data_IF_698537124202
#
_entry.id   IF_698537124202
#
_cell.length_a   1.000
_cell.length_b   1.000
_cell.length_c   1.000
_cell.angle_alpha   90.00
_cell.angle_beta   90.00
_cell.angle_gamma   90.00
#
_symmetry.space_group_name_H-M   'P 1'
#
loop_
_entity.id
_entity.type
_entity.pdbx_description
1 polymer ?
#
# COMPACT_ATOMS: atom_id res chain seq x y z
N UNK A 1 34.78 28.91 -14.40
CA UNK A 1 34.64 30.67 -13.65
C UNK A 1 34.20 30.77 -12.43
N UNK A 2 34.60 31.34 -10.94
CA UNK A 2 34.65 31.72 -9.90
C UNK A 2 34.91 30.77 -9.18
N UNK A 3 35.71 30.49 -8.10
CA UNK A 3 36.55 31.12 -7.32
C UNK A 3 35.83 31.07 -6.24
N UNK A 4 36.08 30.58 -4.83
CA UNK A 4 35.92 31.32 -3.49
C UNK A 4 36.75 29.56 -2.50
N UNK A 5 37.94 30.42 -2.12
CA UNK A 5 38.49 30.98 -0.96
C UNK A 5 38.54 30.76 -0.21
N UNK A 6 39.65 29.97 0.54
CA UNK A 6 39.75 29.54 2.06
C UNK A 6 39.52 30.97 3.21
N UNK A 7 39.36 30.48 4.70
CA UNK A 7 40.49 30.64 5.66
C UNK A 7 40.63 29.59 6.43
N UNK A 8 41.86 29.84 6.55
CA UNK A 8 42.90 29.29 7.41
C UNK A 8 43.04 29.55 9.25
N UNK A 9 43.32 28.31 10.20
CA UNK A 9 43.99 28.46 11.28
C UNK A 9 43.18 28.38 12.34
N UNK A 10 43.39 26.96 12.75
CA UNK A 10 44.19 27.19 14.04
C UNK A 10 44.10 25.31 14.32
N UNK A 11 45.84 25.49 14.45
CA UNK A 11 46.43 24.39 15.01
C UNK A 11 46.35 24.51 16.73
N UNK A 12 45.31 23.03 17.23
CA UNK A 12 46.01 22.30 18.43
C UNK A 12 45.47 20.58 18.27
N UNK A 13 46.94 21.00 18.78
CA UNK A 13 47.32 19.29 19.35
C UNK A 13 46.37 19.09 20.45
N UNK A 14 45.54 17.83 19.91
CA UNK A 14 45.13 16.34 20.86
C UNK A 14 45.30 15.48 20.24
N UNK A 15 46.63 14.43 20.52
CA UNK A 15 46.75 13.45 20.45
C UNK A 15 47.07 13.22 21.90
N UNK A 16 46.83 11.74 21.49
CA UNK A 16 46.70 10.76 22.63
C UNK A 16 45.05 11.17 23.51
N UNK A 17 44.22 10.70 23.17
CA UNK A 17 43.07 9.37 24.19
C UNK A 17 41.81 9.49 24.11
N UNK A 18 41.93 8.58 22.38
CA UNK A 18 40.73 8.36 21.75
C UNK A 18 40.87 6.30 21.01
N UNK A 19 42.09 6.00 21.11
CA UNK A 19 42.56 4.58 20.86
C UNK A 19 42.17 3.33 21.74
N UNK A 20 42.13 3.92 23.18
CA UNK A 20 41.93 2.76 24.41
C UNK A 20 40.51 2.50 24.60
N UNK A 21 39.32 3.20 23.69
CA UNK A 21 38.09 2.56 24.31
C UNK A 21 37.49 1.39 23.06
N UNK A 22 37.94 0.97 22.50
CA UNK A 22 37.92 -0.10 21.38
C UNK A 22 38.71 -1.00 21.20
N UNK A 23 39.75 -1.41 21.92
CA UNK A 23 40.33 -2.70 22.67
C UNK A 23 39.60 -3.34 23.71
N UNK A 24 38.56 -2.85 24.55
CA UNK A 24 37.95 -3.53 25.66
C UNK A 24 36.63 -4.10 25.46
N UNK A 25 35.89 -3.49 24.17
CA UNK A 25 34.82 -4.54 23.13
C UNK A 25 35.13 -5.45 22.46
N UNK A 26 36.55 -5.36 21.95
CA UNK A 26 36.87 -6.71 21.06
C UNK A 26 37.21 -7.79 22.21
N UNK A 27 37.65 -7.50 23.44
CA UNK A 27 37.85 -8.93 24.13
C UNK A 27 36.64 -9.68 24.26
N UNK A 28 35.44 -9.31 24.51
CA UNK A 28 34.23 -10.14 24.66
C UNK A 28 33.99 -10.97 23.72
N UNK A 29 34.25 -10.44 22.30
CA UNK A 29 33.53 -10.79 20.90
C UNK A 29 34.50 -11.78 20.17
N UNK A 30 36.22 -11.73 21.00
CA UNK A 30 37.02 -12.44 20.38
C UNK A 30 36.71 -14.30 21.64
N UNK A 31 36.74 -13.51 22.50
CA UNK A 31 36.70 -15.04 23.63
C UNK A 31 35.44 -15.46 22.89
N UNK A 32 34.12 -14.79 22.60
CA UNK A 32 33.10 -15.94 23.14
C UNK A 32 33.31 -16.54 21.20
N UNK A 33 33.79 -15.73 19.85
CA UNK A 33 34.13 -16.55 18.74
C UNK A 33 34.82 -17.77 19.25
N UNK A 34 35.87 -17.96 20.35
CA UNK A 34 37.11 -19.12 20.06
C UNK A 34 35.79 -20.01 20.81
N UNK A 35 35.05 -19.87 22.29
CA UNK A 35 34.09 -20.55 22.67
C UNK A 35 33.36 -21.57 21.69
N UNK A 36 33.13 -20.42 20.52
CA UNK A 36 32.28 -20.75 19.52
C UNK A 36 32.60 -22.38 18.85
N UNK A 37 34.00 -21.59 18.53
CA UNK A 37 34.87 -22.57 17.67
C UNK A 37 35.36 -23.88 18.51
N UNK A 38 35.45 -23.45 19.51
CA UNK A 38 36.12 -24.85 20.73
C UNK A 38 34.79 -25.70 20.70
N UNK A 39 33.32 -25.06 21.20
CA UNK A 39 32.23 -26.25 20.75
C UNK A 39 31.99 -26.96 19.65
N UNK A 40 32.51 -26.30 17.97
CA UNK A 40 32.27 -26.81 17.17
C UNK A 40 33.27 -28.07 16.95
N UNK A 41 34.33 -27.43 17.21
CA UNK A 41 35.60 -28.35 16.98
C UNK A 41 35.45 -29.71 18.01
N UNK A 42 34.84 -29.50 19.23
CA UNK A 42 34.68 -30.62 20.46
C UNK A 42 33.45 -31.45 19.53
N UNK A 43 32.24 -30.74 18.89
CA UNK A 43 31.35 -31.69 18.07
C UNK A 43 32.01 -32.45 16.75
N UNK A 44 33.18 -32.08 16.50
CA UNK A 44 33.70 -32.67 15.36
C UNK A 44 33.68 -31.67 13.68
N UNK A 45 33.16 -30.42 14.28
CA UNK A 45 32.41 -29.67 12.78
C UNK A 45 33.77 -28.72 12.75
N UNK A 46 34.81 -29.40 12.12
CA UNK A 46 35.85 -28.48 11.92
C UNK A 46 35.39 -27.16 10.39
N UNK A 47 34.70 -27.57 9.57
CA UNK A 47 34.15 -26.39 8.92
C UNK A 47 33.82 -25.01 9.58
N UNK A 48 32.84 -24.93 10.60
CA UNK A 48 32.15 -24.18 11.49
C UNK A 48 33.19 -23.63 12.45
N UNK A 49 34.11 -24.33 13.16
CA UNK A 49 35.17 -24.10 13.85
C UNK A 49 36.37 -23.25 13.14
N UNK A 50 36.46 -23.73 12.36
CA UNK A 50 37.08 -22.92 11.37
C UNK A 50 36.68 -21.34 10.79
N UNK A 51 35.31 -21.11 10.43
CA UNK A 51 34.95 -20.49 10.41
C UNK A 51 35.18 -18.89 11.54
N UNK A 52 34.92 -19.73 12.91
CA UNK A 52 34.47 -18.84 14.23
C UNK A 52 36.13 -19.13 14.56
N UNK A 53 36.89 -19.14 14.14
CA UNK A 53 38.35 -19.16 14.65
C UNK A 53 39.15 -18.03 13.45
N UNK A 54 38.46 -17.86 12.25
CA UNK A 54 38.91 -17.13 11.21
C UNK A 54 38.57 -15.45 11.59
N UNK A 55 37.25 -15.52 12.26
CA UNK A 55 36.79 -14.21 12.96
C UNK A 55 37.18 -13.86 13.59
N UNK A 56 37.75 -14.62 14.57
CA UNK A 56 38.49 -14.05 15.38
C UNK A 56 40.13 -13.42 15.42
N UNK A 57 40.36 -14.34 14.43
CA UNK A 57 41.75 -13.70 13.99
C UNK A 57 41.92 -12.54 12.93
N UNK A 58 40.57 -12.40 12.96
CA UNK A 58 40.32 -11.22 12.26
C UNK A 58 40.18 -10.20 13.32
N UNK A 59 39.62 -9.88 14.45
CA UNK A 59 39.54 -9.02 15.36
C UNK A 59 41.11 -8.56 16.05
N UNK A 60 41.83 -10.19 15.98
CA UNK A 60 42.94 -10.58 17.04
C UNK A 60 44.15 -10.76 16.26
N UNK A 61 44.65 -10.65 14.81
CA UNK A 61 45.61 -11.20 14.36
C UNK A 61 46.76 -11.69 14.25
N UNK A 62 47.27 -11.34 16.11
CA UNK A 62 48.64 -11.61 16.72
C UNK A 62 48.51 -12.64 17.82
N UNK A 63 46.93 -13.29 17.63
CA UNK A 63 46.99 -14.14 18.59
C UNK A 63 46.89 -15.72 18.20
N UNK A 64 48.98 -16.34 18.88
CA UNK A 64 48.86 -17.53 18.17
C UNK A 64 48.64 -18.44 18.61
N UNK A 65 47.57 -18.67 20.02
CA UNK A 65 46.36 -19.57 20.60
C UNK A 65 45.39 -20.11 19.82
N UNK A 66 44.58 -18.97 19.10
CA UNK A 66 43.24 -18.80 17.66
C UNK A 66 44.42 -19.64 16.34
N UNK A 67 45.18 -18.99 16.46
CA UNK A 67 46.30 -19.67 15.16
C UNK A 67 46.21 -20.97 14.80
N UNK A 68 46.85 -21.76 16.27
CA UNK A 68 46.71 -22.93 16.19
C UNK A 68 45.32 -23.47 16.43
N UNK A 69 44.27 -23.52 17.16
CA UNK A 69 43.48 -23.76 17.23
C UNK A 69 42.81 -23.90 15.32
N UNK A 70 42.79 -22.79 14.83
CA UNK A 70 42.01 -22.97 13.24
C UNK A 70 43.06 -23.58 12.31
N UNK A 71 44.23 -23.79 12.51
CA UNK A 71 45.29 -24.85 11.46
C UNK A 71 44.94 -26.08 12.12
N UNK A 72 44.41 -26.53 13.31
CA UNK A 72 44.27 -27.49 13.60
C UNK A 72 42.67 -28.19 13.15
N UNK A 73 41.89 -26.85 12.94
CA UNK A 73 40.51 -27.70 12.27
C UNK A 73 41.01 -27.80 10.78
N UNK A 74 41.68 -26.71 10.13
CA UNK A 74 41.50 -26.95 8.69
C UNK A 74 42.84 -28.11 8.31
N UNK A 75 43.27 -28.77 9.64
CA UNK A 75 44.09 -29.64 9.21
C UNK A 75 43.07 -30.96 9.30
N UNK A 76 42.17 -31.21 10.25
CA UNK A 76 40.87 -32.14 10.04
C UNK A 76 40.16 -31.89 8.98
N UNK A 77 39.57 -30.86 8.90
CA UNK A 77 38.61 -30.51 7.09
C UNK A 77 39.37 -30.88 6.28
N UNK A 78 40.56 -30.47 5.79
CA UNK A 78 41.12 -30.94 5.22
C UNK A 78 41.35 -32.66 4.93
N UNK A 79 41.75 -33.47 5.79
CA UNK A 79 41.47 -34.89 5.67
C UNK A 79 40.72 -35.44 5.71
N UNK A 80 39.14 -34.93 5.63
CA UNK A 80 37.68 -34.82 5.87
C UNK A 80 37.51 -34.62 4.13
N UNK A 81 37.87 -33.63 3.46
CA UNK A 81 37.91 -33.38 2.33
C UNK A 81 38.61 -34.11 1.15
N UNK A 82 39.46 -34.38 1.83
CA UNK A 82 39.76 -36.37 1.26
C UNK A 82 39.19 -37.81 0.92
N UNK A 83 38.90 -37.97 2.04
CA UNK A 83 37.79 -38.96 2.00
C UNK A 83 36.18 -38.35 1.10
N UNK A 84 35.96 -37.18 1.03
CA UNK A 84 35.05 -37.08 0.47
C UNK A 84 35.24 -36.82 -0.54
N UNK A 85 36.43 -36.90 -1.33
CA UNK A 85 36.87 -37.21 -3.01
C UNK A 85 37.01 -38.11 -3.20
N UNK A 86 37.32 -39.40 -2.64
CA UNK A 86 37.41 -40.40 -2.66
C UNK A 86 36.42 -41.02 -2.75
N UNK A 87 34.84 -40.65 -1.56
CA UNK A 87 33.89 -41.24 -1.59
C UNK A 87 33.13 -40.83 -2.96
N UNK A 88 33.22 -39.33 -3.57
CA UNK A 88 32.55 -38.78 -4.68
C UNK A 88 33.22 -39.32 -5.79
N UNK A 89 34.38 -40.19 -5.78
CA UNK A 89 34.30 -41.37 -6.68
C UNK A 89 34.22 -42.78 -6.80
N UNK A 90 34.05 -43.15 -5.84
CA UNK A 90 33.38 -44.49 -5.44
C UNK A 90 31.91 -44.34 -6.02
N UNK A 91 30.91 -43.08 -5.40
CA UNK A 91 29.80 -43.00 -6.06
C UNK A 91 29.69 -42.73 -7.46
N UNK A 92 30.95 -42.39 -8.14
CA UNK A 92 30.72 -42.22 -9.43
C UNK A 92 30.87 -43.35 -9.95
N UNK A 93 31.65 -44.60 -9.82
CA UNK A 93 31.76 -45.59 -10.55
C UNK A 93 30.68 -46.50 -10.04
N UNK A 94 30.14 -46.39 -8.64
CA UNK A 94 28.88 -47.64 -8.80
C UNK A 94 27.16 -46.47 -9.24
N UNK A 95 28.05 -45.61 -10.00
CA UNK A 95 26.84 -44.80 -10.95
C UNK A 95 25.31 -44.35 -9.81
N UNK A 96 25.59 -44.11 -8.51
CA UNK A 96 25.26 -42.98 -7.64
C UNK A 96 25.66 -41.68 -8.25
N UNK A 97 24.62 -41.41 -9.20
CA UNK A 97 24.88 -40.06 -10.22
C UNK A 97 24.71 -38.87 -8.98
N UNK A 98 23.62 -38.86 -8.64
CA UNK A 98 23.21 -38.09 -7.64
C UNK A 98 23.84 -37.39 -6.41
N UNK A 99 24.62 -38.65 -5.28
CA UNK A 99 25.16 -38.88 -4.38
C UNK A 99 26.89 -38.26 -4.99
N UNK A 100 27.59 -38.57 -6.48
CA UNK A 100 28.34 -38.16 -6.57
C UNK A 100 28.65 -36.47 -7.28
N UNK A 101 27.73 -36.66 -7.67
CA UNK A 101 27.53 -34.97 -8.21
C UNK A 101 27.18 -33.66 -6.09
N UNK A 102 26.75 -34.32 -5.60
CA UNK A 102 26.61 -33.71 -4.06
C UNK A 102 28.39 -33.16 -3.94
N UNK A 103 28.68 -34.68 -3.53
CA UNK A 103 29.99 -34.56 -2.62
C UNK A 103 31.47 -33.76 -4.02
N UNK A 104 31.24 -34.06 -5.05
CA UNK A 104 31.90 -33.33 -6.42
C UNK A 104 31.91 -31.56 -5.88
N UNK A 105 30.39 -31.36 -5.21
CA UNK A 105 30.12 -30.13 -5.05
C UNK A 105 30.35 -29.47 -3.92
N UNK A 106 30.74 -30.17 -2.85
CA UNK A 106 30.96 -30.30 -1.80
C UNK A 106 32.91 -29.52 -1.94
N UNK A 107 33.21 -30.53 -2.88
CA UNK A 107 34.80 -30.32 -2.68
C UNK A 107 35.22 -28.99 -3.84
N UNK A 108 34.52 -28.70 -4.75
CA UNK A 108 34.54 -27.25 -5.35
C UNK A 108 34.22 -26.16 -4.81
N UNK A 109 33.20 -26.62 -3.99
CA UNK A 109 32.64 -25.23 -3.19
C UNK A 109 33.46 -24.98 -2.39
N UNK A 110 34.41 -25.42 -2.18
CA UNK A 110 35.88 -25.24 -1.01
C UNK A 110 37.12 -24.33 -1.92
N UNK A 111 37.32 -23.66 -1.13
CA UNK A 111 38.72 -22.90 -2.40
C UNK A 111 39.79 -23.48 -2.09
N UNK A 112 40.31 -24.35 -1.33
CA UNK A 112 41.48 -25.18 -0.98
C UNK A 112 41.12 -26.89 -2.43
N UNK A 113 39.92 -27.29 -2.50
CA UNK A 113 40.07 -27.60 -3.83
C UNK A 113 39.59 -28.04 -5.27
N UNK A 114 39.64 -26.53 -5.58
CA UNK A 114 39.31 -26.22 -6.84
C UNK A 114 40.19 -26.27 -7.43
N UNK A 115 41.54 -26.89 -7.31
CA UNK A 115 42.84 -26.97 -7.88
C UNK A 115 42.64 -28.43 -8.53
N UNK A 116 41.57 -29.47 -8.37
CA UNK A 116 41.08 -30.97 -8.62
C UNK A 116 39.98 -30.66 -10.31
N UNK A 117 40.85 -30.61 -11.51
CA UNK A 117 40.64 -30.90 -12.68
C UNK A 117 39.75 -31.70 -12.86
N UNK A 118 39.54 -33.10 -12.84
CA UNK A 118 38.83 -34.08 -12.28
C UNK A 118 37.50 -34.29 -11.67
N UNK A 119 37.67 -33.47 -10.72
CA UNK A 119 36.59 -33.45 -9.91
C UNK A 119 35.75 -32.15 -10.71
N UNK A 120 36.20 -31.12 -11.08
CA UNK A 120 35.28 -30.14 -11.97
C UNK A 120 34.64 -30.97 -13.29
N UNK A 121 35.63 -31.81 -13.96
CA UNK A 121 35.12 -32.57 -15.09
C UNK A 121 34.25 -32.97 -14.86
N UNK A 122 34.07 -34.01 -13.78
CA UNK A 122 32.96 -34.67 -13.65
C UNK A 122 31.51 -33.99 -12.75
N UNK A 123 32.04 -33.09 -12.26
CA UNK A 123 30.44 -32.70 -12.10
C UNK A 123 30.54 -32.23 -12.56
N UNK A 124 30.99 -31.50 -13.86
CA UNK A 124 30.02 -30.76 -15.13
C UNK A 124 29.39 -31.80 -16.06
N UNK A 125 30.10 -32.85 -15.92
CA UNK A 125 29.55 -33.75 -17.03
C UNK A 125 27.81 -35.06 -16.21
N UNK A 126 28.09 -34.62 -15.12
CA UNK A 126 27.07 -34.78 -14.05
C UNK A 126 26.24 -34.25 -14.09
N UNK A 127 26.17 -32.88 -13.95
CA UNK A 127 25.73 -31.47 -13.89
C UNK A 127 24.71 -31.17 -14.71
N UNK A 128 25.09 -31.50 -16.33
CA UNK A 128 24.59 -31.91 -17.83
C UNK A 128 22.96 -32.78 -17.85
N UNK A 129 23.94 -34.18 -17.67
CA UNK A 129 23.64 -34.80 -17.32
C UNK A 129 22.01 -35.73 -16.65
N UNK A 130 22.30 -34.69 -15.10
CA UNK A 130 21.12 -34.96 -14.25
C UNK A 130 19.97 -33.38 -14.73
N UNK A 131 20.71 -32.58 -15.08
CA UNK A 131 19.57 -31.53 -15.29
C UNK A 131 18.71 -31.86 -16.29
N UNK A 132 19.24 -32.56 -17.71
CA UNK A 132 18.71 -33.10 -18.82
C UNK A 132 17.61 -34.12 -18.18
N UNK A 133 17.90 -34.96 -17.23
CA UNK A 133 17.15 -36.03 -16.83
C UNK A 133 16.25 -35.53 -15.87
N UNK A 134 15.92 -34.57 -15.05
CA UNK A 134 15.34 -34.26 -13.98
C UNK A 134 14.59 -32.79 -13.87
N UNK A 135 14.38 -31.65 -15.13
CA UNK A 135 13.71 -30.94 -15.67
C UNK A 135 12.78 -31.88 -16.55
N UNK A 136 11.44 -30.75 -17.14
CA UNK A 136 10.66 -31.24 -17.17
C UNK A 136 10.47 -30.56 -18.88
N UNK A 137 10.48 -31.87 -19.73
CA UNK A 137 10.98 -31.49 -21.23
C UNK A 137 10.02 -31.46 -21.84
N UNK A 138 9.19 -30.02 -22.35
CA UNK A 138 8.01 -29.40 -23.09
C UNK A 138 8.08 -29.60 -24.55
N UNK A 139 7.64 -30.27 -25.50
CA UNK A 139 7.07 -29.97 -26.49
C UNK A 139 5.53 -29.41 -27.00
N UNK A 140 5.34 -27.86 -27.16
CA UNK A 140 4.19 -27.59 -27.51
C UNK A 140 4.05 -27.43 -28.93
N UNK A 141 3.33 -27.46 -29.51
CA UNK A 141 2.69 -27.10 -30.89
C UNK A 141 1.43 -26.30 -30.68
N UNK A 142 0.90 -25.11 -31.44
CA UNK A 142 0.43 -23.99 -31.49
C UNK A 142 0.30 -23.03 -32.66
N UNK A 143 -0.74 -21.97 -32.48
CA UNK A 143 -0.41 -21.36 -33.43
C UNK A 143 -0.09 -19.57 -32.94
N UNK A 144 0.94 -19.24 -33.73
CA UNK A 144 1.70 -18.05 -33.41
C UNK A 144 1.37 -16.84 -33.34
N UNK A 145 0.26 -16.70 -34.39
CA UNK A 145 -0.51 -15.49 -33.85
C UNK A 145 -1.71 -15.69 -32.92
N UNK A 146 -1.74 -16.48 -32.59
CA UNK A 146 -2.57 -16.80 -30.89
C UNK A 146 -1.37 -16.58 -29.47
N UNK A 147 -0.95 -17.34 -29.35
CA UNK A 147 -0.14 -17.68 -28.76
C UNK A 147 1.67 -17.30 -28.45
N UNK A 148 2.20 -16.63 -29.04
CA UNK A 148 2.90 -15.79 -29.80
C UNK A 148 4.13 -16.90 -29.76
N UNK A 149 5.50 -16.09 -30.09
CA UNK A 149 6.57 -17.26 -30.02
C UNK A 149 6.72 -17.59 -28.86
N UNK A 150 8.12 -18.80 -28.86
CA UNK A 150 8.07 -19.19 -27.36
C UNK A 150 7.61 -19.14 -26.08
N UNK A 151 6.37 -19.55 -26.39
CA UNK A 151 5.12 -19.35 -25.29
C UNK A 151 5.91 -20.22 -23.75
N UNK A 152 6.76 -21.58 -24.27
CA UNK A 152 7.25 -22.48 -23.47
C UNK A 152 8.16 -22.22 -22.71
N UNK A 153 8.95 -20.53 -22.90
CA UNK A 153 10.49 -19.96 -22.88
C UNK A 153 10.31 -19.53 -21.70
N UNK A 154 8.93 -18.88 -21.55
CA UNK A 154 8.63 -17.94 -20.43
C UNK A 154 8.39 -18.72 -18.95
N UNK A 155 8.60 -19.66 -19.27
CA UNK A 155 7.96 -20.73 -17.68
C UNK A 155 9.11 -21.10 -17.45
N UNK A 156 9.90 -21.00 -16.09
CA UNK A 156 10.54 -21.31 -15.28
C UNK A 156 10.83 -22.50 -14.93
N UNK A 157 11.94 -23.27 -15.14
CA UNK A 157 11.99 -25.05 -14.83
C UNK A 157 11.53 -25.82 -15.71
N UNK A 158 10.76 -24.88 -16.89
CA UNK A 158 10.78 -25.99 -17.90
C UNK A 158 11.84 -25.74 -19.31
N UNK A 159 12.15 -27.23 -19.79
CA UNK A 159 12.90 -27.16 -20.98
C UNK A 159 11.97 -27.15 -22.17
N UNK A 160 11.95 -26.37 -23.01
CA UNK A 160 11.79 -26.68 -24.62
C UNK A 160 12.25 -27.65 -24.91
N UNK A 161 11.72 -28.30 -25.55
CA UNK A 161 11.96 -29.82 -26.40
C UNK A 161 12.18 -29.30 -27.86
N UNK A 162 13.71 -29.26 -28.67
CA UNK A 162 13.86 -29.52 -29.72
C UNK A 162 14.14 -30.42 -30.95
N UNK A 163 13.87 -31.47 -30.27
CA UNK A 163 13.69 -32.83 -30.71
C UNK A 163 12.54 -33.96 -31.07
N UNK A 164 12.44 -34.99 -31.37
CA UNK A 164 11.05 -35.73 -31.34
C UNK A 164 10.67 -36.21 -30.01
N UNK A 165 9.78 -36.10 -30.02
CA UNK A 165 9.16 -37.44 -28.26
C UNK A 165 9.17 -38.09 -28.43
N UNK A 166 10.49 -38.73 -27.38
CA UNK A 166 10.95 -39.73 -27.65
C UNK A 166 10.06 -41.25 -25.98
N UNK A 167 9.17 -40.09 -25.44
CA UNK A 167 8.08 -41.01 -24.50
C UNK A 167 8.91 -41.17 -23.22
N UNK A 168 9.86 -40.28 -22.95
CA UNK A 168 10.87 -40.31 -21.45
C UNK A 168 10.19 -39.78 -20.71
N UNK A 169 10.15 -40.41 -19.48
CA UNK A 169 9.71 -40.02 -18.21
C UNK A 169 9.25 -38.20 -17.65
N UNK A 170 10.34 -37.39 -18.22
CA UNK A 170 10.56 -36.17 -17.95
C UNK A 170 10.02 -35.24 -19.38
N UNK A 171 9.48 -36.09 -20.50
CA UNK A 171 8.90 -35.38 -21.70
C UNK A 171 7.85 -35.63 -21.79
N UNK A 172 7.27 -34.04 -21.89
CA UNK A 172 5.32 -34.20 -22.60
C UNK A 172 5.75 -33.53 -23.77
N UNK A 173 4.18 -33.92 -24.08
CA UNK A 173 3.87 -33.09 -25.59
C UNK A 173 2.30 -32.83 -25.57
N UNK A 174 2.08 -31.62 -26.03
CA UNK A 174 1.00 -30.46 -25.61
C UNK A 174 0.79 -29.80 -27.32
N UNK A 175 -0.44 -29.91 -27.13
CA UNK A 175 -0.96 -29.06 -28.70
C UNK A 175 -2.13 -28.19 -27.80
N UNK A 176 -1.96 -27.06 -28.54
CA UNK A 176 -2.43 -25.81 -28.03
C UNK A 176 -3.58 -25.38 -29.09
N UNK A 177 -5.19 -25.40 -29.55
CA UNK A 177 -5.65 -24.64 -29.87
C UNK A 177 -6.74 -23.75 -29.70
N UNK A 178 -6.96 -22.44 -30.72
CA UNK A 178 -7.72 -21.30 -30.09
C UNK A 178 -9.05 -21.72 -30.88
N UNK A 179 -10.25 -21.74 -30.64
CA UNK A 179 -11.46 -21.14 -31.19
C UNK A 179 -12.13 -20.00 -31.02
N UNK A 180 -12.59 -19.08 -31.47
CA UNK A 180 -12.96 -18.00 -30.84
C UNK A 180 -14.10 -17.53 -32.20
N UNK A 181 -15.61 -17.37 -31.58
CA UNK A 181 -16.98 -17.82 -31.96
C UNK A 181 -17.83 -16.69 -31.59
N UNK A 182 -17.84 -16.23 -30.53
CA UNK A 182 -19.05 -15.31 -30.10
C UNK A 182 -18.95 -13.86 -29.76
N UNK A 183 -19.47 -12.77 -30.54
CA UNK A 183 -19.29 -11.51 -30.00
C UNK A 183 -20.78 -10.98 -29.58
N UNK A 184 -20.69 -10.30 -28.56
CA UNK A 184 -22.03 -10.15 -27.88
C UNK A 184 -22.14 -8.48 -26.99
N UNK A 185 -22.81 -8.09 -27.57
CA UNK A 185 -23.20 -6.58 -26.75
C UNK A 185 -24.23 -6.83 -25.88
N UNK A 186 -23.63 -6.17 -24.93
CA UNK A 186 -25.03 -6.35 -23.85
C UNK A 186 -24.95 -4.47 -23.52
N UNK A 187 -26.53 -4.25 -24.27
CA UNK A 187 -26.54 -2.56 -23.07
C UNK A 187 -27.60 -2.34 -22.22
N UNK A 188 -27.07 -1.37 -21.34
CA UNK A 188 -28.09 -1.28 -20.07
C UNK A 188 -28.19 0.46 -20.22
N UNK A 189 -29.57 1.05 -20.07
CA UNK A 189 -29.80 2.31 -20.10
C UNK A 189 -30.13 2.91 -18.91
N UNK A 190 -29.86 3.67 -18.22
CA UNK A 190 -29.96 4.42 -17.18
C UNK A 190 -30.28 5.83 -17.39
N UNK A 191 -31.54 5.49 -16.72
CA UNK A 191 -32.00 7.54 -16.81
C UNK A 191 -31.26 8.22 -15.35
N UNK A 192 -30.69 9.23 -16.12
CA UNK A 192 -30.02 10.40 -15.25
C UNK A 192 -31.22 11.22 -15.09
N UNK A 193 -31.13 12.03 -14.27
CA UNK A 193 -31.54 13.92 -14.21
C UNK A 193 -30.80 14.50 -13.55
N UNK A 194 -31.34 16.23 -14.05
CA UNK A 194 -30.16 17.33 -13.59
C UNK A 194 -31.59 18.62 -13.49
N UNK A 195 -31.17 19.51 -13.06
CA UNK A 195 -31.80 20.31 -12.88
C UNK A 195 -31.66 22.00 -13.95
N UNK A 196 -32.05 22.91 -14.78
CA UNK A 196 -31.45 23.42 -15.29
C UNK A 196 -32.70 24.88 -15.05
N UNK A 197 -32.52 25.95 -15.61
CA UNK A 197 -33.50 27.49 -15.13
C UNK A 197 -33.93 27.20 -16.85
N UNK A 198 -35.04 27.04 -16.26
CA UNK A 198 -36.29 27.22 -17.31
C UNK A 198 -36.93 28.27 -17.75
N UNK A 199 -36.40 29.09 -16.82
CA UNK A 199 -36.64 30.69 -16.88
C UNK A 199 -37.04 31.68 -15.33
N UNK A 200 -37.10 32.71 -15.55
CA UNK A 200 -36.95 33.67 -14.68
C UNK A 200 -38.52 34.38 -14.22
N UNK A 201 -38.84 34.23 -13.33
CA UNK A 201 -39.95 34.75 -13.10
C UNK A 201 -39.45 35.78 -11.87
N UNK A 202 -40.87 37.05 -12.37
CA UNK A 202 -41.08 38.53 -11.26
C UNK A 202 -41.74 38.12 -10.44
N UNK A 203 -41.10 37.98 -8.85
CA UNK A 203 -42.43 37.78 -7.81
C UNK A 203 -41.98 39.12 -6.91
N UNK A 204 -43.20 39.47 -6.17
CA UNK A 204 -43.32 40.23 -5.07
C UNK A 204 -42.10 40.09 -4.15
N UNK A 205 -41.13 40.95 -3.74
CA UNK A 205 -39.85 40.88 -3.02
C UNK A 205 -40.76 40.73 -1.95
N UNK A 206 -40.22 39.79 -1.10
CA UNK A 206 -40.75 39.14 0.61
C UNK A 206 -40.11 40.35 1.25
N UNK A 207 -39.06 41.39 1.27
CA UNK A 207 -38.79 41.74 1.93
C UNK A 207 -39.63 43.51 2.07
N UNK A 208 -39.83 43.99 0.82
CA UNK A 208 -41.33 45.13 0.92
C UNK A 208 -42.33 44.52 2.30
N UNK A 209 -42.79 43.46 2.53
CA UNK A 209 -43.59 43.22 3.83
C UNK A 209 -42.86 43.05 4.75
N UNK A 210 -41.77 42.44 5.13
CA UNK A 210 -41.17 42.72 6.68
C UNK A 210 -40.70 44.58 6.63
N UNK A 211 -40.03 45.08 5.91
CA UNK A 211 -40.12 46.65 5.90
C UNK A 211 -40.85 47.22 6.38
N UNK A 212 -42.40 46.73 5.45
CA UNK A 212 -43.77 47.21 5.94
C UNK A 212 -43.93 47.50 7.16
N UNK A 213 -43.67 46.31 7.54
CA UNK A 213 -44.60 45.67 9.34
C UNK A 213 -43.44 46.14 10.01
N UNK A 214 -41.92 46.20 9.78
CA UNK A 214 -41.24 47.15 10.74
C UNK A 214 -41.59 48.48 11.08
N UNK A 215 -41.91 49.16 9.67
CA UNK A 215 -42.39 50.35 9.75
C UNK A 215 -44.08 50.93 10.49
N UNK A 216 -44.66 49.92 10.31
CA UNK A 216 -45.99 49.91 11.46
C UNK A 216 -45.68 49.95 13.03
N UNK A 217 -44.76 48.73 13.01
CA UNK A 217 -44.30 48.50 14.40
C UNK A 217 -43.70 50.10 14.73
N UNK A 218 -42.55 50.04 14.85
CA UNK A 218 -41.59 51.64 14.71
C UNK A 218 -42.56 53.28 14.75
N UNK A 219 -43.47 53.18 13.90
CA UNK A 219 -44.88 53.93 13.68
C UNK A 219 -45.05 53.58 14.99
N UNK A 220 -45.41 52.79 16.51
CA UNK A 220 -46.32 52.30 16.49
C UNK A 220 -45.87 52.80 18.60
N UNK A 221 -44.36 52.48 18.20
CA UNK A 221 -43.44 52.64 18.99
C UNK A 221 -43.71 54.38 19.89
N UNK A 222 -43.09 55.30 18.19
CA UNK A 222 -42.95 56.35 18.36
C UNK A 222 -44.20 57.10 18.63
N UNK A 223 -45.53 56.86 18.50
CA UNK A 223 -47.01 57.40 18.58
C UNK A 223 -46.81 57.16 20.31
N UNK A 224 -46.44 55.78 21.04
CA UNK A 224 -46.58 55.82 22.15
C UNK A 224 -45.14 56.45 23.21
N UNK A 225 -44.57 56.78 22.68
CA UNK A 225 -43.52 57.47 23.44
C UNK A 225 -43.68 58.98 23.37
N UNK A 226 -44.27 59.56 22.11
CA UNK A 226 -45.03 60.79 22.07
C UNK A 226 -45.96 61.15 23.43
N UNK A 227 -46.92 59.73 23.61
CA UNK A 227 -47.96 60.13 24.83
C UNK A 227 -47.61 59.99 26.19
N UNK A 228 -46.44 59.40 26.20
CA UNK A 228 -45.32 59.24 27.50
C UNK A 228 -44.97 60.24 27.88
N UNK A 229 -44.14 60.43 27.00
CA UNK A 229 -43.32 62.57 26.95
C UNK A 229 -44.47 63.29 27.57
N UNK A 230 -45.62 63.60 26.98
CA UNK A 230 -46.66 64.21 27.32
C UNK A 230 -47.10 64.03 28.38
N UNK A 231 -46.96 62.87 29.28
CA UNK A 231 -47.66 62.35 30.69
C UNK A 231 -46.18 62.93 31.19
N UNK A 232 -45.03 62.38 30.99
CA UNK A 232 -43.85 62.59 32.20
C UNK A 232 -43.47 64.38 32.09
N UNK A 233 -44.01 64.98 30.99
CA UNK A 233 -43.89 66.36 31.22
C UNK A 233 -45.30 66.82 32.21
N UNK A 234 -46.59 66.91 31.93
CA UNK A 234 -47.51 66.96 33.02
C UNK A 234 -46.87 66.72 34.23
N UNK A 235 -46.65 65.27 34.43
CA UNK A 235 -46.05 64.63 36.03
C UNK A 235 -44.95 65.87 36.37
N UNK A 236 -44.24 66.52 35.30
CA UNK A 236 -42.81 67.46 35.95
C UNK A 236 -43.53 68.53 36.47
N UNK A 237 -44.87 68.94 35.87
CA UNK A 237 -45.74 70.28 36.03
C UNK A 237 -46.13 70.11 37.45
N UNK A 238 -46.74 68.99 37.62
CA UNK A 238 -47.75 68.90 39.33
C UNK A 238 -46.58 68.81 40.14
N UNK A 239 -45.59 67.74 39.70
CA UNK A 239 -44.44 67.93 41.15
C UNK A 239 -43.63 69.53 41.17
N UNK A 240 -43.47 69.93 40.44
CA UNK A 240 -43.31 71.65 40.87
C UNK A 240 -44.07 72.52 41.37
N UNK A 241 -45.32 72.30 40.41
CA UNK A 241 -46.12 73.17 41.62
C UNK A 241 -46.29 72.55 43.11
N UNK A 242 -46.54 71.45 43.68
CA UNK A 242 -46.59 70.86 44.23
C UNK A 242 -45.37 71.44 45.30
N UNK A 243 -43.99 71.38 45.35
CA UNK A 243 -42.82 71.69 45.80
C UNK A 243 -42.99 73.04 45.77
N UNK A 244 -43.97 74.10 44.67
CA UNK A 244 -43.86 75.46 44.99
C UNK A 244 -44.60 75.56 46.55
N UNK A 245 -45.79 74.54 46.22
CA UNK A 245 -47.14 74.58 47.19
C UNK A 245 -46.29 74.76 48.85
N UNK A 246 -45.37 73.64 48.76
CA UNK A 246 -44.95 73.52 50.32
C UNK A 246 -43.29 74.71 50.77
N UNK A 247 -42.77 74.68 49.46
CA UNK A 247 -41.74 76.23 49.69
C UNK A 247 -42.77 77.56 50.56
N UNK A 248 -43.89 77.71 49.83
CA UNK A 248 -44.88 78.95 50.02
C UNK A 248 -45.54 78.48 51.38
N UNK A 249 -46.12 77.36 52.16
CA UNK A 249 -46.51 77.02 52.60
C UNK A 249 -44.97 76.94 54.32
N UNK A 250 -44.36 76.98 53.99
CA UNK A 250 -43.11 77.02 54.89
C UNK A 250 -42.61 78.39 55.59
N UNK A 251 -42.66 79.34 54.73
CA UNK A 251 -42.44 80.83 54.29
C UNK A 251 -42.99 81.57 55.52
N UNK A 252 -44.37 81.03 55.66
CA UNK A 252 -45.73 81.66 56.48
C UNK A 252 -45.62 80.79 58.20
N UNK A 253 -44.87 79.91 58.55
CA UNK A 253 -44.63 79.61 59.81
C UNK A 253 -44.02 80.09 60.66
N UNK A 254 -43.86 80.90 62.07
CA UNK A 254 -43.52 81.14 62.67
C UNK A 254 -42.72 80.34 63.82
N UNK A 255 -42.87 78.61 63.93
CA UNK A 255 -42.78 77.91 64.02
C UNK A 255 -42.20 76.37 63.17
N UNK A 256 -40.95 76.10 62.47
CA UNK A 256 -41.18 75.18 61.28
C UNK A 256 -40.97 73.70 62.00
N UNK A 257 -42.16 72.98 61.88
CA UNK A 257 -42.31 71.38 61.92
C UNK A 257 -41.33 70.78 61.28
N UNK A 258 -40.11 70.84 61.69
CA UNK A 258 -39.10 70.97 60.10
C UNK A 258 -39.13 69.14 59.91
N UNK A 259 -39.73 68.23 60.52
CA UNK A 259 -39.76 66.98 60.19
C UNK A 259 -40.88 66.29 58.93
N UNK A 260 -42.23 67.01 59.39
CA UNK A 260 -43.10 66.75 58.24
C UNK A 260 -42.99 67.28 56.64
N UNK A 261 -42.92 68.25 57.00
CA UNK A 261 -42.39 69.71 55.58
C UNK A 261 -41.03 68.93 54.95
N UNK A 262 -40.08 68.45 55.83
CA UNK A 262 -38.79 68.28 55.14
C UNK A 262 -38.89 66.60 54.21
N UNK A 263 -39.67 65.74 54.86
CA UNK A 263 -39.91 64.64 54.50
C UNK A 263 -41.02 64.49 53.17
N UNK A 264 -42.16 65.68 53.05
CA UNK A 264 -43.02 65.41 52.11
C UNK A 264 -42.09 66.54 50.95
N UNK A 265 -41.02 67.35 51.30
CA UNK A 265 -40.28 68.20 49.74
C UNK A 265 -39.48 67.40 49.49
N UNK A 266 -38.84 66.32 50.45
CA UNK A 266 -37.85 65.35 49.88
C UNK A 266 -38.14 64.00 48.93
N UNK A 267 -39.93 63.75 49.25
CA UNK A 267 -40.80 62.73 48.31
C UNK A 267 -41.46 63.36 46.91
N UNK A 268 -41.30 64.93 47.07
CA UNK A 268 -41.61 65.82 45.89
C UNK A 268 -40.72 66.08 44.67
N UNK A 269 -39.25 66.06 45.68
CA UNK A 269 -38.23 66.18 44.75
C UNK A 269 -37.85 64.96 44.25
N UNK A 270 -37.97 64.04 44.71
CA UNK A 270 -37.69 62.40 44.21
C UNK A 270 -38.63 62.54 43.34
N UNK A 271 -40.07 62.60 43.11
CA UNK A 271 -40.96 62.22 42.16
C UNK A 271 -40.59 63.17 41.00
N UNK A 272 -39.96 64.39 41.38
CA UNK A 272 -39.68 65.61 40.06
C UNK A 272 -38.04 64.47 39.40
N UNK A 273 -37.12 64.68 40.31
CA UNK A 273 -36.36 63.70 39.96
C UNK A 273 -36.84 62.53 38.76
N UNK A 274 -37.25 61.62 39.22
CA UNK A 274 -38.05 60.36 38.46
C UNK A 274 -38.45 60.77 36.84
N UNK A 275 -39.43 61.69 37.27
CA UNK A 275 -40.32 61.82 36.17
C UNK A 275 -39.24 62.75 35.00
N UNK A 276 -38.13 63.72 35.43
CA UNK A 276 -37.42 63.91 34.79
C UNK A 276 -36.35 63.01 34.24
N UNK A 277 -36.10 61.67 34.64
CA UNK A 277 -35.25 61.01 34.16
C UNK A 277 -35.61 60.06 33.12
N UNK A 278 -36.98 59.70 33.64
CA UNK A 278 -38.20 59.11 32.75
C UNK A 278 -38.56 59.82 31.64
N UNK A 279 -38.67 61.26 31.36
CA UNK A 279 -38.83 62.10 30.49
C UNK A 279 -37.50 61.70 29.62
N UNK A 280 -36.32 62.09 30.28
CA UNK A 280 -35.30 61.94 29.30
C UNK A 280 -34.99 60.82 28.50
N UNK A 281 -35.14 59.85 29.07
CA UNK A 281 -35.03 58.14 28.65
C UNK A 281 -36.36 57.89 27.63
N UNK A 282 -37.34 58.52 27.58
CA UNK A 282 -38.38 58.55 26.63
C UNK A 282 -38.04 59.62 25.74
N UNK A 283 -37.28 60.29 25.54
CA UNK A 283 -36.91 61.37 24.53
C UNK A 283 -36.38 60.88 23.94
N UNK A 284 -34.86 60.26 24.60
CA UNK A 284 -33.89 59.63 23.60
C UNK A 284 -34.03 58.26 23.20
N UNK A 285 -35.01 57.26 23.26
CA UNK A 285 -35.84 55.97 22.86
C UNK A 285 -36.33 56.54 21.72
N UNK A 286 -37.47 57.48 22.07
CA UNK A 286 -37.81 58.24 20.66
C UNK A 286 -37.40 58.40 19.67
N UNK A 287 -36.37 58.82 19.71
CA UNK A 287 -35.13 59.75 19.10
C UNK A 287 -34.32 58.23 18.23
N UNK A 288 -34.13 57.97 18.62
CA UNK A 288 -33.56 56.68 18.72
C UNK A 288 -34.66 55.62 17.50
N UNK A 289 -35.65 55.50 17.82
CA UNK A 289 -36.84 54.85 16.79
C UNK A 289 -37.68 55.79 15.91
N UNK A 290 -37.35 57.26 15.69
CA UNK A 290 -37.46 58.19 14.79
C UNK A 290 -36.21 57.80 13.53
N UNK A 291 -34.60 57.89 13.91
CA UNK A 291 -33.55 57.51 13.26
C UNK A 291 -33.87 56.00 12.70
N UNK A 292 -34.36 55.04 13.44
CA UNK A 292 -34.51 53.44 12.67
C UNK A 292 -35.90 53.90 11.65
N UNK A 293 -36.89 54.15 12.15
CA UNK A 293 -38.10 54.32 11.54
C UNK A 293 -37.80 55.11 10.03
N UNK A 294 -37.12 56.59 10.05
CA UNK A 294 -36.47 57.10 8.81
C UNK A 294 -35.36 56.11 7.72
N UNK A 295 -34.67 55.39 8.81
CA UNK A 295 -33.71 54.64 7.82
C UNK A 295 -34.29 53.66 7.41
N UNK A 296 -35.57 52.56 8.07
CA UNK A 296 -36.15 51.54 7.16
C UNK A 296 -37.22 52.41 6.30
N UNK A 297 -37.58 53.40 6.26
CA UNK A 297 -38.26 54.18 5.11
C UNK A 297 -37.69 54.14 3.90
N UNK A 298 -36.17 54.82 4.44
CA UNK A 298 -35.80 55.18 2.92
C UNK A 298 -35.27 54.09 2.96
N UNK A 299 -34.77 52.86 3.30
CA UNK A 299 -34.51 51.20 2.95
C UNK A 299 -35.77 50.93 2.02
N UNK A 300 -36.70 50.43 2.58
CA UNK A 300 -37.65 50.59 1.62
C UNK A 300 -38.49 51.03 0.27
N UNK A 301 -38.18 52.61 -0.20
CA UNK A 301 -37.89 53.20 -0.65
C UNK A 301 -36.47 52.99 -2.13
N UNK A 302 -35.69 51.93 -1.37
CA UNK A 302 -34.86 52.01 -1.95
C UNK A 302 -34.97 50.22 -2.22
N UNK A 303 -35.47 49.34 -1.81
CA UNK A 303 -35.44 48.04 -2.34
C UNK A 303 -36.41 47.95 -3.06
N UNK A 304 -36.52 47.08 -4.50
CA UNK A 304 -37.23 46.84 -5.52
C UNK A 304 -38.30 46.29 -5.13
N UNK A 305 -39.83 46.75 -5.63
CA UNK A 305 -40.76 46.25 -5.45
C UNK A 305 -41.39 44.47 -5.76
N UNK A 306 -40.02 44.17 -6.83
CA UNK A 306 -40.30 42.61 -7.63
C UNK A 306 -38.71 42.42 -7.28
N UNK A 307 -38.44 41.18 -7.81
CA UNK A 307 -37.15 40.54 -7.39
C UNK A 307 -37.35 39.45 -8.44
N UNK A 308 -36.32 38.81 -9.59
CA UNK A 308 -36.25 38.09 -10.09
C UNK A 308 -35.79 36.92 -9.83
N UNK A 309 -36.66 35.46 -9.62
CA UNK A 309 -36.27 34.29 -8.96
C UNK A 309 -35.98 33.51 -10.05
N UNK A 310 -35.03 32.75 -10.25
CA UNK A 310 -34.58 31.37 -10.95
C UNK A 310 -35.85 30.26 -10.92
N UNK A 311 -36.99 29.91 -12.33
CA UNK A 311 -37.18 29.10 -12.25
C UNK A 311 -36.74 27.78 -12.70
N UNK A 312 -36.09 26.99 -11.82
CA UNK A 312 -35.91 25.63 -12.06
C UNK A 312 -36.66 24.38 -12.65
N UNK A 313 -35.94 23.77 -13.89
CA UNK A 313 -36.94 22.43 -14.49
C UNK A 313 -36.09 21.50 -14.17
N UNK A 314 -36.64 20.27 -13.88
CA UNK A 314 -36.11 18.85 -14.52
C UNK A 314 -35.67 18.22 -15.91
N UNK A 315 -34.65 18.27 -16.46
CA UNK A 315 -34.46 18.03 -17.27
C UNK A 315 -33.70 16.28 -17.52
N UNK A 316 -34.67 15.12 -17.43
CA UNK A 316 -34.06 13.91 -17.54
C UNK A 316 -33.41 13.14 -18.95
N UNK A 317 -32.52 12.44 -18.91
CA UNK A 317 -31.28 11.78 -20.04
C UNK A 317 -30.89 10.56 -19.70
N UNK A 318 -31.09 10.03 -20.99
CA UNK A 318 -30.45 8.50 -20.50
C UNK A 318 -28.92 8.84 -21.46
N UNK A 319 -28.27 7.96 -20.12
CA UNK A 319 -26.90 7.13 -20.51
C UNK A 319 -27.10 5.46 -20.54
N UNK A 320 -26.27 5.01 -21.70
CA UNK A 320 -26.31 4.12 -21.96
C UNK A 320 -24.84 3.35 -21.74
N UNK A 321 -24.91 1.96 -21.01
CA UNK A 321 -23.87 1.73 -20.73
C UNK A 321 -23.48 0.43 -21.82
N UNK A 322 -22.52 0.32 -22.16
CA UNK A 322 -22.40 -0.74 -23.12
C UNK A 322 -21.03 -1.58 -23.11
N UNK A 323 -21.43 -3.01 -22.74
CA UNK A 323 -20.53 -3.90 -22.39
C UNK A 323 -20.30 -4.73 -24.15
N UNK A 324 -19.01 -4.65 -24.09
CA UNK A 324 -18.79 -5.81 -25.36
C UNK A 324 -17.93 -6.96 -25.23
N UNK A 325 -18.43 -8.10 -25.23
CA UNK A 325 -17.89 -9.34 -24.75
C UNK A 325 -17.14 -10.36 -25.59
N UNK A 326 -16.35 -10.44 -25.87
CA UNK A 326 -15.92 -11.48 -26.61
C UNK A 326 -15.21 -12.86 -25.97
N UNK A 327 -16.22 -13.98 -26.38
CA UNK A 327 -15.95 -15.27 -25.89
C UNK A 327 -14.95 -15.95 -26.98
N UNK A 328 -14.22 -17.35 -26.42
CA UNK A 328 -13.42 -18.46 -27.00
C UNK A 328 -13.31 -19.38 -26.38
N UNK A 329 -12.10 -20.39 -26.64
CA UNK A 329 -12.13 -21.58 -26.02
C UNK A 329 -10.31 -21.63 -26.23
N UNK A 330 -9.60 -22.01 -25.31
CA UNK A 330 -8.54 -22.78 -25.44
C UNK A 330 -8.97 -23.87 -25.29
N UNK A 331 -8.07 -24.70 -26.41
CA UNK A 331 -8.04 -26.55 -26.64
C UNK A 331 -6.93 -27.17 -26.09
N UNK A 332 -6.90 -27.76 -25.16
CA UNK A 332 -5.73 -28.33 -24.76
C UNK A 332 -5.85 -30.02 -24.99
N UNK A 333 -4.55 -30.42 -25.58
CA UNK A 333 -4.57 -31.71 -26.05
C UNK A 333 -3.23 -32.02 -25.55
N UNK A 334 -3.37 -33.04 -24.72
CA UNK A 334 -2.31 -33.91 -23.70
C UNK A 334 -2.77 -35.53 -23.61
N UNK A 335 -1.85 -35.93 -23.73
CA UNK A 335 -1.43 -37.54 -24.19
C UNK A 335 -3.16 -38.13 -24.68
N UNK A 336 -3.62 -37.58 -25.59
CA UNK A 336 -4.53 -38.01 -26.12
C UNK A 336 -5.91 -37.42 -25.68
N UNK A 337 -5.85 -36.69 -24.96
CA UNK A 337 -7.00 -35.93 -23.97
C UNK A 337 -7.31 -34.67 -24.36
N UNK A 338 -8.49 -33.97 -24.52
CA UNK A 338 -8.38 -32.99 -24.71
C UNK A 338 -9.51 -32.35 -23.87
N UNK A 339 -8.77 -31.11 -23.16
CA UNK A 339 -9.32 -30.15 -21.97
C UNK A 339 -9.96 -28.89 -22.71
N UNK A 340 -11.06 -28.24 -22.42
CA UNK A 340 -11.65 -27.40 -23.23
C UNK A 340 -11.36 -26.27 -22.33
N UNK A 341 -10.89 -24.89 -22.55
CA UNK A 341 -11.04 -23.96 -21.45
C UNK A 341 -11.80 -22.81 -21.74
N UNK A 342 -12.73 -22.23 -21.53
CA UNK A 342 -13.60 -21.19 -22.02
C UNK A 342 -12.59 -19.73 -21.33
N UNK A 343 -12.93 -19.19 -22.41
CA UNK A 343 -12.29 -17.38 -22.14
C UNK A 343 -13.54 -16.30 -22.28
N UNK A 344 -12.93 -15.67 -21.77
CA UNK A 344 -14.10 -14.27 -22.08
C UNK A 344 -13.52 -12.86 -21.80
N UNK A 345 -13.14 -12.34 -22.67
CA UNK A 345 -13.10 -10.63 -22.27
C UNK A 345 -14.16 -9.84 -22.61
N UNK A 346 -14.28 -8.80 -21.29
CA UNK A 346 -15.11 -7.67 -21.61
C UNK A 346 -14.49 -6.62 -21.88
N UNK A 347 -15.12 -5.81 -21.73
CA UNK A 347 -15.06 -3.84 -22.73
C UNK A 347 -16.38 -3.25 -22.23
N UNK A 348 -16.09 -2.19 -20.92
CA UNK A 348 -17.18 -1.82 -20.83
C UNK A 348 -16.88 0.32 -21.30
N UNK A 349 -17.96 0.34 -21.92
CA UNK A 349 -17.96 1.94 -21.89
C UNK A 349 -19.46 2.25 -22.08
N UNK A 350 -19.43 3.61 -21.84
CA UNK A 350 -21.20 4.53 -21.50
C UNK A 350 -20.75 5.98 -22.42
N UNK A 351 -22.29 5.94 -22.89
CA UNK A 351 -21.98 6.97 -23.52
C UNK A 351 -23.63 7.92 -23.52
N UNK A 352 -23.76 9.07 -23.54
CA UNK A 352 -24.99 10.09 -23.62
C UNK A 352 -24.39 10.87 -24.79
N UNK A 353 -25.59 11.51 -25.53
CA UNK A 353 -26.08 12.44 -26.16
C UNK A 353 -25.85 13.76 -25.61
N UNK A 354 -25.17 14.87 -26.24
CA UNK A 354 -25.08 16.49 -25.73
C UNK A 354 -26.24 16.31 -24.70
N UNK A 355 -26.42 17.51 -23.78
CA UNK A 355 -27.55 17.89 -23.02
C UNK A 355 -26.79 19.18 -22.81
N UNK A 356 -27.53 20.14 -23.64
CA UNK A 356 -27.63 21.74 -24.08
C UNK A 356 -28.58 21.98 -22.71
N UNK A 357 -29.22 21.82 -22.29
CA UNK A 357 -30.05 22.52 -20.87
C UNK A 357 -29.11 22.05 -19.47
N UNK A 358 -28.43 21.40 -19.57
CA UNK A 358 -27.64 20.83 -18.36
C UNK A 358 -25.86 21.04 -18.74
N UNK A 359 -25.66 21.72 -19.71
CA UNK A 359 -24.42 22.32 -20.50
C UNK A 359 -23.74 21.35 -20.36
N UNK A 360 -23.75 20.28 -20.69
CA UNK A 360 -23.07 19.10 -21.03
C UNK A 360 -22.57 18.28 -22.32
N UNK A 361 -21.59 18.39 -22.80
CA UNK A 361 -21.39 17.95 -24.40
C UNK A 361 -21.57 16.53 -24.25
N UNK A 362 -21.94 15.88 -25.63
CA UNK A 362 -21.58 14.58 -25.80
C UNK A 362 -20.32 13.54 -25.05
N UNK A 363 -20.83 12.89 -25.21
CA UNK A 363 -19.96 11.88 -24.51
C UNK A 363 -20.04 10.70 -25.60
N UNK A 364 -19.51 10.30 -26.42
CA UNK A 364 -19.54 10.11 -28.09
C UNK A 364 -18.98 7.99 -27.28
N UNK A 365 -19.67 7.10 -28.08
CA UNK A 365 -19.39 6.18 -27.79
C UNK A 365 -17.85 5.37 -28.24
N UNK A 366 -17.00 5.30 -27.38
CA UNK A 366 -15.33 4.75 -27.98
C UNK A 366 -15.79 3.58 -28.06
N UNK A 367 -16.12 3.58 -29.21
CA UNK A 367 -15.91 1.81 -29.89
C UNK A 367 -14.77 0.96 -29.65
N UNK A 368 -14.70 0.08 -28.97
CA UNK A 368 -13.08 -0.76 -29.16
C UNK A 368 -12.97 -1.40 -30.02
N UNK A 369 -12.11 -2.09 -30.70
CA UNK A 369 -11.67 -2.47 -32.40
C UNK A 369 -11.90 -3.42 -31.70
N UNK A 370 -12.16 -4.67 -32.93
CA UNK A 370 -12.19 -5.78 -32.80
C UNK A 370 -11.27 -6.68 -33.11
N UNK A 371 -10.07 -5.64 -32.97
CA UNK A 371 -8.73 -6.06 -33.31
C UNK A 371 -8.26 -5.98 -32.14
N UNK A 372 -8.17 -5.02 -30.57
CA UNK A 372 -7.58 -5.07 -29.81
C UNK A 372 -8.54 -6.19 -28.92
N UNK A 373 -10.18 -5.94 -28.86
CA UNK A 373 -10.53 -7.52 -28.19
C UNK A 373 -9.82 -8.49 -28.08
N UNK A 374 -9.63 -8.98 -29.44
CA UNK A 374 -8.83 -9.83 -30.04
C UNK A 374 -7.73 -10.30 -29.64
N UNK A 375 -6.80 -9.34 -29.27
CA UNK A 375 -5.54 -9.47 -29.03
C UNK A 375 -5.21 -9.49 -27.04
N UNK A 376 -6.53 -8.93 -26.72
CA UNK A 376 -6.58 -9.47 -25.51
C UNK A 376 -6.99 -11.06 -25.02
N UNK A 377 -8.41 -11.02 -25.68
CA UNK A 377 -8.37 -12.89 -25.89
C UNK A 377 -7.27 -13.74 -26.25
N UNK A 378 -6.63 -12.82 -27.38
CA UNK A 378 -5.19 -14.04 -27.86
C UNK A 378 -3.82 -14.23 -26.52
N UNK A 379 -4.11 -12.95 -25.55
CA UNK A 379 -3.22 -12.65 -24.33
C UNK A 379 -4.00 -13.51 -23.27
N UNK A 380 -4.89 -13.28 -22.95
CA UNK A 380 -6.31 -14.17 -22.14
C UNK A 380 -5.64 -16.10 -22.56
N UNK A 381 -5.34 -16.23 -23.51
CA UNK A 381 -5.38 -17.70 -24.32
C UNK A 381 -3.92 -17.99 -23.78
N UNK A 382 -3.01 -17.06 -24.11
CA UNK A 382 -1.36 -17.84 -23.57
C UNK A 382 -1.23 -17.73 -22.72
N UNK A 383 -2.02 -17.00 -21.04
CA UNK A 383 -1.93 -17.31 -20.14
C UNK A 383 -2.58 -18.28 -19.75
N UNK A 384 -3.75 -18.98 -20.04
CA UNK A 384 -4.22 -20.16 -19.63
C UNK A 384 -3.30 -21.10 -20.09
N UNK A 385 -2.59 -21.02 -21.22
CA UNK A 385 -1.55 -22.17 -21.62
C UNK A 385 -0.53 -22.30 -20.56
N UNK A 386 0.10 -21.20 -20.23
CA UNK A 386 1.30 -21.23 -19.44
C UNK A 386 0.71 -21.70 -18.15
N UNK A 387 -0.18 -21.17 -17.97
CA UNK A 387 -1.44 -21.75 -16.34
C UNK A 387 -1.03 -23.09 -16.33
N UNK A 388 -1.39 -24.10 -17.41
CA UNK A 388 -1.79 -25.28 -17.51
C UNK A 388 -0.39 -26.08 -17.49
N UNK A 389 0.95 -25.50 -18.25
CA UNK A 389 1.67 -26.14 -18.04
C UNK A 389 2.92 -25.82 -16.92
N UNK A 390 2.48 -24.71 -16.11
CA UNK A 390 2.99 -24.39 -14.51
C UNK A 390 2.52 -25.64 -13.88
N UNK A 391 1.15 -25.73 -14.31
CA UNK A 391 0.35 -26.91 -13.13
C UNK A 391 0.79 -28.43 -13.14
N UNK A 392 1.08 -28.53 -14.77
CA UNK A 392 1.82 -29.97 -15.12
C UNK A 392 3.21 -30.12 -14.63
N UNK A 393 3.71 -28.83 -14.85
CA UNK A 393 5.45 -28.89 -14.08
C UNK A 393 5.59 -29.43 -12.50
N UNK A 394 4.60 -28.55 -11.71
CA UNK A 394 4.45 -28.47 -10.31
C UNK A 394 3.74 -30.07 -9.99
N UNK A 395 2.65 -31.07 -11.03
CA UNK A 395 2.51 -32.29 -10.85
C UNK A 395 3.71 -33.11 -10.82
N UNK A 396 4.34 -32.51 -12.17
CA UNK A 396 5.96 -33.94 -12.42
C UNK A 396 6.62 -33.59 -11.14
N UNK A 397 6.85 -32.76 -10.44
CA UNK A 397 7.92 -32.12 -9.25
C UNK A 397 7.34 -32.97 -7.76
N UNK A 398 6.03 -32.36 -7.75
CA UNK A 398 5.38 -33.82 -6.91
C UNK A 398 5.38 -34.80 -6.90
N UNK A 399 5.31 -35.71 -8.40
CA UNK A 399 5.13 -37.14 -8.46
C UNK A 399 6.96 -37.57 -8.39
N UNK A 400 8.03 -36.79 -8.68
CA UNK A 400 9.42 -37.00 -8.24
C UNK A 400 9.77 -36.83 -6.60
N UNK A 401 9.08 -36.25 -5.85
CA UNK A 401 9.03 -36.39 -4.73
C UNK A 401 8.61 -37.60 -3.90
N UNK A 402 7.15 -37.89 -4.34
CA UNK A 402 6.48 -38.96 -4.23
C UNK A 402 7.04 -40.20 -4.55
N UNK A 403 7.52 -40.40 -5.73
CA UNK A 403 8.34 -41.09 -5.92
C UNK A 403 9.73 -41.57 -5.05
N UNK A 404 10.41 -40.75 -4.70
CA UNK A 404 11.36 -40.63 -3.80
C UNK A 404 11.06 -41.03 -2.58
N UNK A 405 9.77 -40.63 -1.82
CA UNK A 405 9.40 -41.02 -0.45
C UNK A 405 8.97 -42.53 -0.13
N UNK A 406 8.47 -42.78 -1.40
CA UNK A 406 8.07 -44.18 -1.83
C UNK A 406 8.97 -45.27 -1.43
N UNK A 407 10.87 -44.82 -1.88
CA UNK A 407 11.83 -45.01 -2.12
C UNK A 407 12.05 -46.35 -0.35
N UNK A 408 12.51 -47.38 -0.27
CA UNK A 408 12.84 -47.94 0.64
C UNK A 408 14.47 -47.95 1.11
N UNK A 409 14.99 -47.84 0.10
CA UNK A 409 16.74 -47.79 -0.10
C UNK A 409 16.87 -46.68 -0.02
N UNK A 410 17.97 -46.29 1.17
CA UNK A 410 18.69 -45.03 1.13
C UNK A 410 19.20 -44.33 -0.17
N UNK A 411 20.11 -45.25 -0.41
CA UNK A 411 20.66 -44.96 -1.63
C UNK A 411 19.90 -44.06 -2.69
N UNK A 412 19.41 -45.10 -3.39
CA UNK A 412 18.37 -45.10 -4.20
C UNK A 412 16.96 -43.77 -4.07
N UNK A 413 16.28 -43.16 -2.87
CA UNK A 413 15.56 -42.92 -1.91
C UNK A 413 16.83 -41.49 -2.50
N UNK A 414 17.58 -41.06 -2.25
CA UNK A 414 18.64 -39.64 -1.97
C UNK A 414 18.95 -39.44 -3.53
N UNK A 415 19.16 -40.55 -4.50
CA UNK A 415 19.16 -39.89 -5.70
C UNK A 415 17.87 -39.66 -6.66
N UNK A 416 16.58 -40.21 -6.16
CA UNK A 416 15.47 -39.39 -6.40
C UNK A 416 15.42 -38.26 -5.97
N UNK A 417 16.00 -37.83 -4.69
CA UNK A 417 15.80 -36.46 -3.85
C UNK A 417 16.65 -35.31 -4.61
N UNK A 418 17.94 -35.97 -4.83
CA UNK A 418 18.46 -35.31 -5.78
C UNK A 418 18.24 -34.81 -7.28
N UNK A 419 17.23 -35.80 -7.80
CA UNK A 419 16.66 -35.32 -8.90
C UNK A 419 15.37 -34.26 -9.07
N UNK A 420 14.42 -34.49 -8.14
CA UNK A 420 13.43 -33.38 -7.33
C UNK A 420 14.24 -32.38 -7.15
N UNK A 421 15.52 -32.81 -6.45
CA UNK A 421 15.81 -30.66 -6.18
C UNK A 421 16.15 -30.16 -7.79
N UNK A 422 17.18 -30.52 -8.64
CA UNK A 422 17.22 -30.25 -10.06
C UNK A 422 15.94 -30.20 -10.56
N UNK A 423 14.91 -30.72 -10.60
CA UNK A 423 13.76 -30.55 -11.38
C UNK A 423 13.20 -28.95 -10.75
N UNK A 424 13.74 -27.77 -10.62
CA UNK A 424 13.66 -26.33 -10.30
C UNK A 424 14.87 -25.59 -10.27
N UNK A 425 14.54 -24.50 -10.18
CA UNK A 425 15.74 -23.77 -9.35
C UNK A 425 15.99 -23.28 -8.00
N UNK A 426 14.25 -23.55 -7.68
CA UNK A 426 14.55 -23.24 -5.88
C UNK A 426 14.81 -24.49 -4.93
N UNK A 427 15.18 -25.47 -5.89
CA UNK A 427 16.01 -26.18 -5.04
C UNK A 427 14.90 -27.09 -4.29
N UNK A 428 15.32 -27.96 -3.15
CA UNK A 428 14.45 -28.56 -2.37
C UNK A 428 14.05 -27.82 -1.02
N UNK A 429 12.57 -28.09 -0.58
CA UNK A 429 12.09 -27.49 0.78
C UNK A 429 13.15 -27.85 2.20
N UNK A 430 13.26 -26.65 2.85
CA UNK A 430 14.00 -27.11 4.75
C UNK A 430 14.17 -28.67 4.69
N UNK A 431 12.71 -28.84 4.51
CA UNK A 431 12.71 -30.37 5.39
C UNK A 431 13.36 -31.41 4.40
N UNK A 432 13.18 -31.39 3.42
CA UNK A 432 13.99 -32.23 2.56
C UNK A 432 15.45 -31.99 2.42
N UNK A 433 15.87 -30.53 2.50
CA UNK A 433 17.12 -30.19 2.64
C UNK A 433 17.96 -31.28 3.92
N UNK A 434 17.37 -30.88 4.65
CA UNK A 434 17.78 -31.22 6.24
C UNK A 434 17.84 -32.86 5.98
N UNK A 435 16.95 -33.67 5.30
CA UNK A 435 16.77 -34.74 5.63
C UNK A 435 18.24 -35.69 4.16
N UNK A 436 18.45 -35.10 3.63
CA UNK A 436 19.62 -34.92 2.59
C UNK A 436 20.77 -34.78 3.50
N UNK A 437 20.95 -33.93 4.03
CA UNK A 437 22.17 -33.62 4.85
C UNK A 437 22.27 -34.47 6.01
N UNK A 438 21.00 -34.91 6.71
CA UNK A 438 21.33 -36.46 8.17
C UNK A 438 22.30 -37.32 7.09
N UNK A 439 21.43 -37.65 5.85
CA UNK A 439 21.81 -39.06 5.52
C UNK A 439 23.63 -38.63 4.86
N UNK A 440 23.68 -37.43 4.12
CA UNK A 440 25.25 -37.47 3.83
C UNK A 440 26.19 -37.36 5.28
N UNK A 441 25.86 -36.52 6.09
CA UNK A 441 26.38 -36.52 7.24
C UNK A 441 26.56 -38.21 7.97
N UNK A 442 25.02 -38.80 8.27
CA UNK A 442 25.58 -40.30 8.83
C UNK A 442 26.31 -40.83 8.14
N UNK A 443 26.14 -40.48 6.80
CA UNK A 443 27.29 -41.08 5.91
C UNK A 443 29.07 -40.69 6.16
N UNK A 444 29.31 -39.55 6.31
CA UNK A 444 30.72 -38.93 5.99
C UNK A 444 31.25 -38.17 7.53
N UNK A 445 30.48 -38.21 8.12
CA UNK A 445 30.55 -37.67 9.33
C UNK A 445 30.24 -36.15 9.24
N UNK A 446 30.81 -34.97 10.42
CA UNK A 446 30.32 -33.80 10.72
C UNK A 446 31.32 -32.77 10.65
N UNK A 447 32.26 -33.04 10.21
CA UNK A 447 33.83 -32.00 9.96
C UNK A 447 33.69 -31.02 8.76
N UNK A 448 32.35 -31.19 7.97
CA UNK A 448 31.87 -30.41 6.65
C UNK A 448 29.93 -30.57 6.65
N UNK A 449 30.08 -28.96 6.46
CA UNK A 449 28.77 -28.92 6.39
C UNK A 449 28.07 -29.07 4.87
N UNK A 450 26.52 -29.50 4.80
CA UNK A 450 26.35 -29.71 3.44
C UNK A 450 24.76 -28.91 2.93
N UNK A 451 25.59 -27.72 2.81
CA UNK A 451 24.21 -27.10 2.22
C UNK A 451 23.38 -27.08 0.92
N UNK A 452 22.35 -28.10 1.15
CA UNK A 452 21.88 -29.38 0.21
C UNK A 452 21.34 -27.92 -0.94
N UNK A 453 20.93 -27.53 -0.71
CA UNK A 453 20.42 -26.05 -2.09
C UNK A 453 21.43 -25.42 -2.59
N UNK A 454 22.95 -24.88 -1.88
CA UNK A 454 23.92 -24.06 -2.54
C UNK A 454 24.25 -25.28 -3.30
N UNK A 455 24.46 -26.45 -3.09
CA UNK A 455 25.47 -27.91 -3.63
C UNK A 455 24.51 -27.76 -4.42
N UNK A 456 23.05 -28.02 -4.87
CA UNK A 456 22.77 -28.30 -6.08
C UNK A 456 22.62 -27.34 -7.36
N UNK A 457 22.59 -26.26 -6.80
CA UNK A 457 23.64 -24.86 -8.18
C UNK A 457 24.69 -24.35 -8.24
N UNK A 458 25.08 -25.33 -7.44
CA UNK A 458 27.21 -24.58 -7.52
C UNK A 458 27.24 -23.35 -6.66
N UNK A 459 27.79 -22.89 -7.00
CA UNK A 459 28.86 -21.53 -6.12
C UNK A 459 28.93 -21.04 -6.22
#
# INVERSE_FOLDING_TARGET
>A
MNKFYFPGYARHTVHASLCVLITLLGGCTHTNLINQGDSYAEQGRHELAMVQYHQALQLKPSRDDTRVKYNEAQISFQRWLTSIADAADVAYQSNLRGRAFMLYSKLLGTKSAGENVQAQARFQALQIALLDESLLQVKASYPVAVFGHNMESDIADLLPMVGDFSGLPNQREYSFAFAAFDTIIVEQQEERSGEYISGIQIVENPEIDHLKNQIHHLNREVKEFRRDRKKYRHRIKEAKHKISRINEEQDYKTEPDTNLTGEALKQALAQLHRAKRKLHKTIQAMEDDEERLYNTIHQLDMTPATIIEEVYSVHSYFVTHSAYILKGEVLITAAGSTVVYPLEVVNNDSYHDAQPLLNMNADPLVQISAQALTADLHVSARTVAQSFMREELQKYRAGLLASARGEIDKSSRFEKLVSYGLSGRNGVSNRVAHQMEEELQATYGFDGEFPINRLLYGF
#
